data_IF_767586526916
#
_entry.id   IF_767586526916
#
_cell.length_a   1.000
_cell.length_b   1.000
_cell.length_c   1.000
_cell.angle_alpha   90.00
_cell.angle_beta   90.00
_cell.angle_gamma   90.00
#
_symmetry.space_group_name_H-M   'P 1'
#
loop_
_entity.id
_entity.type
_entity.pdbx_description
1 polymer ?
#
# COMPACT_ATOMS: atom_id res chain seq x y z
N UNK A 1 0.08 -76.91 -17.70
CA UNK A 1 0.15 -75.74 -16.67
C UNK A 1 0.53 -74.62 -17.62
N UNK A 2 -0.04 -73.67 -17.98
CA UNK A 2 -0.44 -72.60 -19.10
C UNK A 2 -0.03 -71.49 -18.13
N UNK A 3 1.21 -71.02 -18.11
CA UNK A 3 1.38 -69.30 -17.68
C UNK A 3 0.59 -68.29 -18.36
N UNK A 4 -0.34 -67.64 -17.30
CA UNK A 4 -1.43 -66.40 -17.48
C UNK A 4 -0.26 -65.34 -17.90
N UNK A 5 -0.19 -64.85 -18.81
CA UNK A 5 0.41 -63.16 -18.98
C UNK A 5 -0.05 -62.41 -18.09
N UNK A 6 0.31 -61.57 -17.21
CA UNK A 6 -0.26 -60.42 -16.76
C UNK A 6 -0.21 -59.19 -17.20
N UNK A 7 -0.94 -58.70 -18.13
CA UNK A 7 -0.87 -57.10 -18.44
C UNK A 7 -0.35 -56.07 -18.06
N UNK A 8 0.99 -55.37 -18.39
CA UNK A 8 1.28 -54.09 -18.24
C UNK A 8 0.16 -53.37 -18.09
N UNK A 9 0.03 -52.56 -17.08
CA UNK A 9 -0.67 -51.18 -17.17
C UNK A 9 0.09 -49.95 -17.61
N UNK A 10 -0.20 -49.77 -18.87
CA UNK A 10 0.85 -48.68 -18.81
C UNK A 10 0.73 -47.63 -18.14
N UNK A 11 1.62 -46.39 -17.73
CA UNK A 11 1.43 -45.63 -17.03
C UNK A 11 0.32 -44.54 -17.86
N UNK A 12 -0.88 -43.86 -17.03
CA UNK A 12 -1.87 -43.14 -17.03
C UNK A 12 -0.77 -41.92 -16.92
N UNK A 13 -0.25 -41.35 -18.22
CA UNK A 13 -0.23 -39.88 -18.25
C UNK A 13 -0.17 -38.61 -17.13
N UNK A 14 0.30 -38.41 -16.18
CA UNK A 14 0.02 -37.30 -14.98
C UNK A 14 -0.55 -35.84 -16.38
N UNK A 15 -1.55 -35.50 -15.83
CA UNK A 15 -1.98 -34.10 -16.89
C UNK A 15 -0.46 -33.18 -16.64
N UNK A 16 -0.50 -32.80 -18.06
CA UNK A 16 0.81 -31.45 -17.90
C UNK A 16 0.38 -30.51 -17.47
N UNK A 17 0.36 -29.96 -16.19
CA UNK A 17 0.09 -28.50 -15.78
C UNK A 17 0.81 -27.91 -16.92
N UNK A 18 -0.03 -27.55 -17.46
CA UNK A 18 0.59 -26.18 -17.85
C UNK A 18 1.05 -24.69 -17.49
N UNK A 19 2.72 -24.75 -17.84
CA UNK A 19 4.06 -23.92 -17.03
C UNK A 19 2.97 -22.31 -17.03
N UNK A 20 1.69 -22.15 -17.53
CA UNK A 20 0.57 -20.92 -17.56
C UNK A 20 0.36 -21.03 -15.93
N UNK A 21 -0.21 -22.49 -14.90
CA UNK A 21 -1.03 -22.06 -14.05
C UNK A 21 0.00 -21.83 -12.77
N UNK A 22 1.19 -22.10 -12.90
CA UNK A 22 2.00 -21.63 -11.81
C UNK A 22 2.39 -20.06 -11.59
N UNK A 23 2.11 -19.92 -9.87
CA UNK A 23 2.38 -18.26 -9.65
C UNK A 23 2.93 -17.49 -9.98
N UNK A 24 3.70 -16.61 -10.11
CA UNK A 24 4.77 -15.52 -10.38
C UNK A 24 5.06 -15.24 -9.15
N UNK A 25 6.31 -15.21 -8.91
CA UNK A 25 7.37 -15.57 -7.91
C UNK A 25 7.89 -13.70 -8.05
N UNK A 26 7.43 -12.56 -6.94
CA UNK A 26 7.96 -11.52 -6.42
C UNK A 26 9.25 -11.19 -5.04
N UNK A 27 10.41 -10.72 -6.02
CA UNK A 27 10.85 -9.80 -4.56
C UNK A 27 10.81 -8.50 -4.48
N UNK A 28 9.73 -8.25 -3.32
CA UNK A 28 9.87 -7.06 -2.44
C UNK A 28 10.71 -6.10 -1.51
N UNK A 29 10.63 -5.41 -1.28
CA UNK A 29 11.50 -4.63 0.07
C UNK A 29 10.69 -3.35 0.16
N UNK A 30 10.78 -3.01 1.77
CA UNK A 30 10.38 -1.68 2.53
C UNK A 30 11.01 -0.59 1.67
N UNK A 31 10.71 0.75 2.41
CA UNK A 31 9.46 0.84 3.16
C UNK A 31 8.16 0.54 3.14
N UNK A 32 7.55 0.15 4.66
CA UNK A 32 5.76 -0.24 4.15
C UNK A 32 4.85 0.46 3.16
N UNK A 33 5.15 1.51 3.07
CA UNK A 33 4.41 2.56 1.60
C UNK A 33 4.75 2.03 0.45
N UNK A 34 5.77 2.18 0.50
CA UNK A 34 6.15 1.73 -1.10
C UNK A 34 6.37 0.22 -1.50
N UNK A 35 6.38 -0.63 -0.63
CA UNK A 35 6.14 -2.43 -0.55
C UNK A 35 4.53 -2.19 -1.14
N UNK A 36 3.94 -1.47 -0.29
CA UNK A 36 2.32 -1.34 -0.94
C UNK A 36 2.11 -0.95 -2.47
N UNK A 37 2.83 0.21 -2.60
CA UNK A 37 2.94 0.61 -4.14
C UNK A 37 3.13 -0.63 -4.46
N UNK A 38 4.37 -1.06 -4.80
CA UNK A 38 4.97 -2.23 -5.50
C UNK A 38 3.80 -3.69 -5.55
N UNK A 39 2.69 -3.31 -4.59
CA UNK A 39 1.37 -4.65 -4.67
C UNK A 39 0.37 -4.13 -6.24
N UNK A 40 0.72 -3.14 -6.09
CA UNK A 40 -0.24 -2.96 -7.46
C UNK A 40 0.15 -3.09 -8.70
N UNK A 41 1.48 -3.40 -9.15
CA UNK A 41 2.41 -4.07 -9.89
C UNK A 41 2.15 -5.45 -9.88
N UNK A 42 1.67 -6.22 -8.83
CA UNK A 42 0.96 -7.72 -8.78
C UNK A 42 -0.41 -7.84 -9.24
N UNK A 43 -1.16 -6.84 -8.77
CA UNK A 43 -2.06 -6.59 -9.35
C UNK A 43 -2.48 -6.75 -10.85
N UNK A 44 -2.01 -5.42 -11.57
CA UNK A 44 -1.94 -5.18 -12.49
C UNK A 44 -1.72 -6.93 -13.89
N UNK A 45 -0.20 -7.03 -13.27
CA UNK A 45 -0.03 -8.48 -13.78
C UNK A 45 -1.16 -9.94 -13.46
N UNK A 46 -1.44 -9.73 -12.43
CA UNK A 46 -3.01 -10.68 -12.32
C UNK A 46 -3.84 -10.62 -13.37
N UNK A 47 -4.47 -9.54 -13.55
CA UNK A 47 -5.04 -8.64 -14.42
C UNK A 47 -5.05 -9.37 -15.44
N UNK A 48 -4.03 -9.26 -16.56
CA UNK A 48 -3.57 -9.56 -17.55
C UNK A 48 -3.10 -10.90 -17.96
N UNK A 49 -2.85 -12.07 -16.90
CA UNK A 49 -2.43 -13.04 -16.76
C UNK A 49 -3.10 -14.49 -16.19
N UNK A 50 -3.65 -13.80 -15.41
CA UNK A 50 -4.86 -14.62 -14.05
C UNK A 50 -3.87 -15.36 -13.17
N UNK A 51 -2.75 -15.12 -13.32
CA UNK A 51 -1.29 -15.96 -12.47
C UNK A 51 -1.09 -15.16 -11.32
N UNK A 52 -1.75 -15.80 -9.88
CA UNK A 52 -1.60 -14.84 -9.03
C UNK A 52 0.08 -14.73 -8.40
N UNK A 53 0.85 -13.92 -7.35
CA UNK A 53 1.53 -13.71 -6.94
C UNK A 53 1.86 -14.16 -5.55
N UNK A 54 3.58 -15.03 -5.76
CA UNK A 54 3.71 -15.16 -4.22
C UNK A 54 4.95 -14.04 -4.48
N UNK A 55 4.97 -13.27 -3.18
CA UNK A 55 5.30 -12.24 -2.66
C UNK A 55 6.69 -12.65 -1.68
N UNK A 56 8.01 -12.28 -1.97
CA UNK A 56 9.21 -12.75 -1.11
C UNK A 56 9.73 -11.19 -0.34
N UNK A 57 9.30 -10.98 0.47
CA UNK A 57 9.83 -9.97 1.46
C UNK A 57 11.62 -9.84 1.90
N UNK A 58 12.24 -8.60 1.60
CA UNK A 58 13.48 -8.52 1.70
C UNK A 58 13.20 -7.56 2.30
N UNK A 59 15.11 -6.94 3.01
CA UNK A 59 15.33 -5.89 3.33
C UNK A 59 16.99 -5.55 3.03
N UNK A 60 17.08 -6.32 1.79
CA UNK A 60 18.42 -5.73 1.36
C UNK A 60 18.50 -4.86 0.59
N UNK A 61 17.26 -3.93 0.37
CA UNK A 61 17.55 -2.43 -0.47
C UNK A 61 17.05 -1.31 0.49
N UNK A 62 16.17 -1.81 1.81
CA UNK A 62 15.28 -0.71 2.74
C UNK A 62 14.71 -1.58 3.44
N UNK A 63 14.86 -0.79 5.10
CA UNK A 63 14.18 -2.20 5.87
C UNK A 63 12.88 -1.57 6.08
N UNK A 64 11.66 -2.00 6.96
CA UNK A 64 10.60 -1.88 7.34
C UNK A 64 11.41 -1.67 8.77
N UNK A 65 10.47 -0.16 9.04
CA UNK A 65 10.53 0.25 10.35
C UNK A 65 10.64 -0.52 11.69
N UNK A 66 9.99 -1.52 11.48
CA UNK A 66 9.49 -2.35 12.48
C UNK A 66 10.11 -3.33 12.60
N UNK A 67 11.08 -3.69 11.35
CA UNK A 67 11.52 -5.03 11.42
C UNK A 67 10.83 -5.66 10.51
N UNK A 68 11.43 -6.76 9.75
CA UNK A 68 10.19 -7.75 8.41
C UNK A 68 9.92 -8.70 9.24
N UNK A 69 10.63 -9.12 10.54
CA UNK A 69 9.09 -10.43 10.85
C UNK A 69 7.94 -9.67 11.23
N UNK A 70 7.84 -8.53 12.13
CA UNK A 70 7.24 -8.02 12.55
C UNK A 70 5.82 -7.47 11.63
N UNK A 71 6.64 -6.79 10.64
CA UNK A 71 5.97 -6.58 9.39
C UNK A 71 4.73 -7.69 8.67
N UNK A 72 5.83 -8.77 8.30
CA UNK A 72 5.40 -9.77 7.85
C UNK A 72 3.90 -10.61 8.77
N UNK A 73 4.58 -10.35 9.71
CA UNK A 73 3.11 -11.05 10.88
C UNK A 73 1.96 -10.02 10.50
N UNK A 74 1.73 -8.52 10.77
CA UNK A 74 1.51 -8.08 11.19
C UNK A 74 0.22 -8.10 9.41
N UNK A 75 0.88 -7.80 8.18
CA UNK A 75 0.12 -7.59 6.88
C UNK A 75 -0.34 -8.83 6.24
N UNK A 76 0.82 -9.95 6.78
CA UNK A 76 0.03 -11.28 5.70
C UNK A 76 -1.33 -11.50 6.18
N UNK A 77 -2.01 -11.39 7.16
CA UNK A 77 -3.52 -11.99 7.47
C UNK A 77 -4.55 -11.10 6.34
N UNK A 78 -4.19 -9.51 5.89
CA UNK A 78 -4.56 -9.06 4.96
C UNK A 78 -4.34 -9.52 3.61
N UNK A 79 -3.30 -9.50 3.37
CA UNK A 79 -2.96 -9.62 2.09
C UNK A 79 -2.96 -10.87 1.64
N UNK A 80 -3.18 -12.20 2.22
CA UNK A 80 -3.59 -13.24 1.67
C UNK A 80 -5.26 -13.29 1.06
N UNK A 81 -5.85 -11.79 1.59
CA UNK A 81 -7.05 -12.21 1.17
C UNK A 81 -7.52 -11.24 0.06
N UNK A 82 -6.35 -11.13 -0.68
CA UNK A 82 -6.45 -10.60 -1.88
C UNK A 82 -6.58 -11.44 -2.93
N UNK A 83 -7.37 -11.31 -3.86
CA UNK A 83 -7.64 -12.19 -4.62
C UNK A 83 -6.55 -12.57 -5.82
N UNK A 84 -5.41 -11.62 -5.75
CA UNK A 84 -3.87 -11.63 -6.66
C UNK A 84 -2.73 -12.43 -6.25
N UNK A 85 -3.01 -12.39 -4.71
CA UNK A 85 -1.84 -12.82 -4.29
C UNK A 85 -2.53 -14.82 -3.85
N UNK A 86 -1.32 -15.13 -3.89
CA UNK A 86 -0.67 -17.00 -3.49
C UNK A 86 -0.70 -16.92 -1.84
N UNK A 87 0.77 -16.33 -1.79
CA UNK A 87 1.12 -16.48 -0.74
C UNK A 87 2.02 -15.33 -0.53
N UNK A 88 2.41 -14.99 0.93
CA UNK A 88 3.58 -14.18 1.31
C UNK A 88 4.49 -14.35 2.19
N UNK A 89 5.53 -14.50 1.72
CA UNK A 89 6.85 -15.31 2.49
C UNK A 89 8.40 -14.08 2.56
N UNK A 90 9.14 -14.52 4.14
CA UNK A 90 10.24 -13.88 4.13
C UNK A 90 11.20 -14.97 3.61
N UNK A 91 12.11 -13.95 2.32
CA UNK A 91 13.04 -14.22 1.31
C UNK A 91 14.18 -15.01 2.00
N UNK A 92 14.15 -16.14 1.37
CA UNK A 92 15.50 -17.36 2.26
C UNK A 92 16.60 -17.58 0.68
N UNK A 93 16.83 -16.47 0.19
CA UNK A 93 17.77 -16.03 -0.79
C UNK A 93 17.28 -16.77 -2.42
N UNK A 94 16.21 -17.48 -2.26
CA UNK A 94 15.63 -17.93 -3.49
C UNK A 94 15.78 -16.58 -4.76
N UNK A 95 15.87 -17.62 -5.99
CA UNK A 95 15.05 -16.32 -7.21
C UNK A 95 14.33 -16.25 -7.14
N UNK A 96 13.74 -15.10 -7.56
CA UNK A 96 12.30 -14.40 -8.17
C UNK A 96 12.11 -14.15 -9.60
N UNK A 97 11.12 -14.48 -10.43
CA UNK A 97 11.00 -14.12 -11.69
C UNK A 97 11.02 -12.48 -11.40
N UNK A 98 10.61 -11.48 -10.75
CA UNK A 98 10.30 -9.98 -10.81
C UNK A 98 10.87 -9.23 -9.71
N UNK A 99 12.02 -8.68 -9.46
CA UNK A 99 12.31 -7.59 -8.72
C UNK A 99 11.61 -6.72 -8.29
N UNK A 100 10.56 -6.44 -7.15
CA UNK A 100 9.76 -5.39 -7.54
C UNK A 100 10.48 -4.10 -6.65
N UNK A 101 11.96 -4.07 -6.58
CA UNK A 101 12.60 -3.52 -5.58
C UNK A 101 13.75 -2.00 -6.38
N UNK A 102 13.63 -2.87 -8.08
CA UNK A 102 14.75 -2.27 -9.14
C UNK A 102 14.85 -0.36 -9.40
N UNK A 103 13.18 -0.16 -9.11
CA UNK A 103 12.89 1.30 -9.29
C UNK A 103 13.73 2.10 -8.53
N UNK A 104 14.25 1.74 -7.42
CA UNK A 104 15.00 2.49 -6.50
C UNK A 104 16.18 3.31 -7.01
N UNK A 105 17.01 2.27 -8.28
CA UNK A 105 17.80 2.91 -8.91
C UNK A 105 17.69 4.14 -10.40
N UNK A 106 16.52 4.18 -10.12
CA UNK A 106 16.21 4.69 -11.36
C UNK A 106 16.52 6.64 -10.85
N UNK A 107 17.16 7.09 -11.54
CA UNK A 107 17.72 8.59 -11.30
C UNK A 107 16.41 9.75 -11.43
N UNK A 108 15.81 8.89 -12.21
CA UNK A 108 14.28 9.83 -12.43
C UNK A 108 13.26 9.61 -11.86
N UNK A 109 13.14 9.73 -10.69
CA UNK A 109 11.78 9.47 -9.48
C UNK A 109 11.06 10.68 -10.46
N UNK A 110 9.90 10.69 -10.91
CA UNK A 110 8.95 11.51 -11.11
C UNK A 110 7.17 11.64 -10.81
N UNK A 111 6.84 10.15 -10.64
CA UNK A 111 5.61 9.69 -10.53
C UNK A 111 5.61 7.86 -10.45
N UNK A 112 4.75 7.67 -9.56
CA UNK A 112 4.40 6.29 -9.17
C UNK A 112 3.84 5.59 -11.13
N UNK A 113 2.86 5.93 -11.50
CA UNK A 113 2.81 5.72 -12.89
C UNK A 113 3.61 5.64 -14.03
N UNK A 114 4.89 6.79 -14.16
CA UNK A 114 5.72 7.12 -15.16
C UNK A 114 7.13 5.77 -14.52
N UNK A 115 6.88 5.80 -12.95
CA UNK A 115 8.42 4.79 -12.82
C UNK A 115 7.76 2.96 -13.09
N UNK A 116 6.86 2.88 -12.28
CA UNK A 116 6.09 1.38 -12.82
C UNK A 116 6.19 1.11 -13.91
N UNK A 117 5.43 2.14 -15.31
CA UNK A 117 5.12 2.19 -16.81
C UNK A 117 7.08 1.62 -17.05
N UNK A 118 7.65 2.58 -16.65
CA UNK A 118 8.92 2.22 -17.63
C UNK A 118 10.07 0.74 -16.77
N UNK A 119 9.64 0.33 -15.84
CA UNK A 119 10.40 -0.60 -15.19
C UNK A 119 9.83 -2.05 -15.06
N UNK A 120 8.39 -2.24 -15.21
CA UNK A 120 7.60 -3.15 -14.83
C UNK A 120 6.32 -3.10 -15.96
N UNK A 121 6.37 -2.46 -17.03
CA UNK A 121 5.49 -1.76 -18.31
C UNK A 121 3.58 -2.26 -17.59
N UNK A 122 3.69 -1.91 -16.17
CA UNK A 122 2.64 -1.61 -15.88
C UNK A 122 2.02 0.07 -16.18
N UNK A 123 0.30 0.10 -15.71
CA UNK A 123 -0.01 1.09 -16.39
C UNK A 123 -0.41 2.13 -15.01
N UNK A 124 -0.29 1.45 -13.76
CA UNK A 124 -1.32 2.06 -12.33
C UNK A 124 -2.29 2.21 -13.06
N UNK A 125 -3.30 0.91 -12.60
CA UNK A 125 -4.71 1.03 -13.44
C UNK A 125 -5.35 1.97 -12.20
N UNK A 126 -6.57 2.25 -12.41
CA UNK A 126 -7.39 3.17 -11.95
C UNK A 126 -8.15 2.27 -11.07
N UNK A 127 -7.56 0.84 -10.93
CA UNK A 127 -8.52 0.12 -9.92
C UNK A 127 -8.09 -0.43 -8.81
N UNK A 128 -8.49 -0.52 -7.84
CA UNK A 128 -8.07 -0.61 -6.42
C UNK A 128 -7.50 -1.93 -6.04
N UNK A 129 -5.82 -1.98 -5.73
CA UNK A 129 -5.23 -3.20 -5.39
C UNK A 129 -5.35 -3.67 -3.92
N UNK A 130 -5.95 -3.23 -3.08
CA UNK A 130 -6.91 -3.55 -1.96
C UNK A 130 -7.84 -3.41 -1.84
N UNK A 131 -8.67 -4.58 -1.40
CA UNK A 131 -9.92 -4.85 -1.20
C UNK A 131 -10.37 -5.29 0.03
N UNK A 132 -11.24 -4.46 0.77
CA UNK A 132 -11.89 -5.12 1.99
C UNK A 132 -13.58 -4.12 2.24
N UNK A 133 -14.00 -5.02 3.29
CA UNK A 133 -15.00 -3.54 3.89
C UNK A 133 -14.45 -2.98 4.77
N UNK A 134 -14.68 -1.55 4.54
CA UNK A 134 -14.79 -0.50 5.48
C UNK A 134 -15.84 -0.45 7.35
N UNK A 135 -15.02 0.19 8.10
CA UNK A 135 -15.59 -0.10 9.29
C UNK A 135 -16.82 0.93 8.85
N UNK A 136 -18.62 0.93 9.35
CA UNK A 136 -19.12 1.66 8.68
C UNK A 136 -19.73 2.40 9.97
N UNK A 137 -18.87 2.49 11.39
CA UNK A 137 -19.02 3.72 11.91
C UNK A 137 -17.92 4.83 11.70
N UNK A 138 -17.07 4.59 10.72
CA UNK A 138 -16.12 5.66 9.93
C UNK A 138 -17.11 6.48 8.93
N UNK A 139 -18.53 6.41 8.05
CA UNK A 139 -18.95 6.57 7.33
C UNK A 139 -18.96 8.22 6.67
N UNK A 140 -19.24 9.37 7.85
CA UNK A 140 -19.06 10.60 8.21
C UNK A 140 -17.63 10.91 8.61
N UNK A 141 -16.57 9.99 9.11
CA UNK A 141 -15.87 10.28 9.29
C UNK A 141 -14.80 11.34 8.35
N UNK A 142 -13.75 12.35 8.69
CA UNK A 142 -12.60 12.40 8.51
C UNK A 142 -11.59 12.12 9.22
N UNK A 143 -10.30 11.52 8.60
CA UNK A 143 -9.49 11.40 9.35
C UNK A 143 -7.88 11.85 8.57
N UNK A 144 -7.66 12.55 9.77
CA UNK A 144 -6.21 13.21 9.48
C UNK A 144 -4.84 12.15 10.34
N UNK A 145 -3.90 11.85 9.38
CA UNK A 145 -3.08 10.86 10.01
C UNK A 145 -1.78 11.63 9.27
N UNK A 146 -0.55 11.88 10.51
CA UNK A 146 0.65 12.42 10.13
C UNK A 146 2.03 11.66 10.63
N UNK A 147 2.62 11.63 10.05
CA UNK A 147 4.00 10.70 10.70
C UNK A 147 4.56 12.33 11.15
N UNK A 148 5.49 11.73 12.26
CA UNK A 148 6.34 12.57 13.08
C UNK A 148 7.63 12.69 12.15
N UNK A 149 8.06 11.40 11.38
CA UNK A 149 9.35 12.19 10.10
C UNK A 149 8.97 12.80 9.09
N UNK A 150 7.57 13.42 9.02
CA UNK A 150 7.15 14.27 7.45
C UNK A 150 6.00 14.75 8.24
N UNK A 151 6.21 15.47 8.96
CA UNK A 151 5.02 16.39 9.67
C UNK A 151 5.30 17.70 9.11
N UNK A 152 4.25 18.69 8.39
CA UNK A 152 4.24 20.08 8.10
C UNK A 152 5.15 20.67 8.60
N UNK A 153 5.82 21.46 8.33
CA UNK A 153 6.11 22.79 9.54
C UNK A 153 4.99 23.84 10.06
N UNK A 154 5.51 23.89 11.89
CA UNK A 154 4.64 24.12 12.16
C UNK A 154 3.63 26.06 11.74
N UNK A 155 4.48 26.02 10.73
CA UNK A 155 3.58 27.36 10.13
C UNK A 155 2.93 27.43 9.13
N UNK A 156 2.49 26.02 9.21
CA UNK A 156 1.48 25.43 8.47
C UNK A 156 -0.37 25.53 9.06
N UNK A 157 -1.14 26.10 8.85
CA UNK A 157 -2.48 26.36 9.56
C UNK A 157 -3.20 25.12 9.74
N UNK A 158 -2.94 24.47 10.26
CA UNK A 158 -4.10 22.91 10.96
C UNK A 158 -4.96 23.55 11.56
N UNK A 159 -4.78 24.50 11.90
CA UNK A 159 -6.68 24.86 12.44
C UNK A 159 -7.49 25.69 11.22
N UNK A 160 -6.86 26.11 10.38
CA UNK A 160 -7.72 26.13 9.44
C UNK A 160 -8.03 25.03 8.33
N UNK A 161 -7.24 24.34 8.00
CA UNK A 161 -7.54 22.99 7.39
C UNK A 161 -8.45 22.04 8.40
N UNK A 162 -8.55 22.50 9.64
CA UNK A 162 -9.40 21.38 10.36
C UNK A 162 -11.31 22.22 10.88
N UNK A 163 -10.92 23.62 10.22
CA UNK A 163 -12.41 24.39 10.13
C UNK A 163 -12.71 23.96 8.89
N UNK A 164 -11.93 24.00 7.82
CA UNK A 164 -12.89 23.66 6.76
C UNK A 164 -13.12 22.28 6.33
N UNK A 165 -12.90 21.34 6.97
CA UNK A 165 -12.97 19.79 7.20
C UNK A 165 -13.93 19.43 7.78
N UNK A 166 -14.11 19.89 8.62
CA UNK A 166 -15.54 19.84 9.56
C UNK A 166 -15.88 19.45 10.85
N UNK A 167 -16.97 19.01 11.61
CA UNK A 167 -16.64 18.64 12.74
C UNK A 167 -16.49 17.01 13.66
N UNK A 168 -16.87 16.44 12.25
CA UNK A 168 -16.14 14.69 12.34
C UNK A 168 -15.39 14.58 12.05
N UNK A 169 -13.86 14.94 12.77
CA UNK A 169 -12.45 14.82 12.50
C UNK A 169 -11.74 13.87 13.46
N UNK A 170 -11.10 13.09 13.29
CA UNK A 170 -10.24 12.21 14.33
C UNK A 170 -9.04 12.08 14.00
N UNK A 171 -8.15 11.44 14.32
CA UNK A 171 -6.77 11.83 14.31
C UNK A 171 -6.78 9.93 14.47
N UNK A 172 -6.11 9.03 13.21
CA UNK A 172 -6.18 7.99 12.92
C UNK A 172 -4.59 7.44 13.02
N UNK A 173 -3.80 6.50 13.83
CA UNK A 173 -2.58 6.11 13.98
C UNK A 173 -2.45 4.55 14.27
N UNK A 174 -1.79 4.15 14.36
CA UNK A 174 -1.05 3.06 14.78
C UNK A 174 0.02 2.74 16.16
N UNK A 175 -0.06 4.00 16.42
CA UNK A 175 0.93 4.41 17.52
C UNK A 175 0.60 5.82 18.25
N UNK A 176 0.34 5.81 19.41
CA UNK A 176 0.15 7.17 19.86
C UNK A 176 0.97 8.59 19.69
N UNK A 177 2.31 7.92 19.83
CA UNK A 177 3.31 8.73 19.73
C UNK A 177 3.23 9.60 17.99
N UNK A 178 2.68 9.06 17.45
CA UNK A 178 2.30 10.71 16.20
C UNK A 178 1.04 11.46 16.40
N UNK A 179 -0.01 11.13 17.69
CA UNK A 179 -0.64 11.88 18.09
C UNK A 179 -0.47 13.06 18.64
N UNK A 180 0.64 12.24 19.80
CA UNK A 180 1.07 13.34 20.92
C UNK A 180 1.89 14.09 20.01
N UNK A 181 2.61 13.54 18.98
CA UNK A 181 3.69 14.93 18.65
C UNK A 181 2.96 15.67 17.35
N UNK A 182 1.78 15.35 16.88
CA UNK A 182 0.77 16.13 15.95
C UNK A 182 0.71 17.06 17.01
N UNK A 183 -0.71 16.96 18.59
CA UNK A 183 -0.63 17.64 19.50
C UNK A 183 0.56 18.76 19.45
N UNK A 184 1.61 18.42 20.00
CA UNK A 184 2.68 19.48 20.74
C UNK A 184 2.91 20.14 19.23
N UNK A 185 3.20 19.88 18.05
CA UNK A 185 3.41 20.87 16.87
C UNK A 185 2.34 22.06 16.63
N UNK A 186 0.84 21.26 16.40
CA UNK A 186 -0.50 21.90 16.50
C UNK A 186 -0.91 22.94 17.60
N UNK A 187 -0.95 22.42 18.62
CA UNK A 187 -1.72 22.74 19.91
C UNK A 187 -3.10 22.50 19.60
N UNK A 188 -3.69 21.34 18.55
CA UNK A 188 -4.77 21.19 19.09
C UNK A 188 -5.13 19.47 18.85
N UNK A 189 -6.00 19.52 20.13
CA UNK A 189 -6.84 17.93 20.37
C UNK A 189 -8.01 17.76 19.59
N UNK A 190 -7.72 16.32 18.68
CA UNK A 190 -9.13 15.93 17.86
C UNK A 190 -9.33 14.38 18.35
N UNK A 191 -10.14 13.70 18.33
CA UNK A 191 -10.53 12.13 18.90
C UNK A 191 -9.12 12.02 18.26
N UNK A 192 -8.73 11.19 19.11
CA UNK A 192 -7.69 9.85 18.54
C UNK A 192 -8.67 8.50 18.46
N UNK A 193 -7.64 8.00 17.47
CA UNK A 193 -8.58 6.21 17.06
C UNK A 193 -7.20 5.78 16.34
N UNK A 194 -7.03 4.23 17.80
CA UNK A 194 -6.07 3.92 17.39
C UNK A 194 -6.29 2.43 17.07
N UNK A 195 -5.79 2.22 15.74
CA UNK A 195 -5.55 1.13 14.62
C UNK A 195 -4.16 0.07 14.95
N UNK A 196 -4.00 -0.63 16.08
CA UNK A 196 -2.72 -1.80 16.18
C UNK A 196 -2.52 -1.97 15.19
N UNK A 197 -3.32 -3.03 14.26
CA UNK A 197 -2.96 -3.58 13.06
C UNK A 197 -2.85 -2.82 11.90
N UNK A 198 -1.92 -3.31 10.81
CA UNK A 198 -2.25 -3.28 9.64
C UNK A 198 -3.96 -3.08 9.19
N UNK A 199 -4.63 -4.63 9.33
CA UNK A 199 -5.82 -4.64 9.23
C UNK A 199 -6.78 -3.51 9.63
N UNK A 200 -6.89 -3.71 10.87
CA UNK A 200 -7.90 -2.19 11.60
C UNK A 200 -7.73 -0.71 11.20
N UNK A 201 -6.28 -0.25 10.42
CA UNK A 201 -5.89 0.72 9.69
C UNK A 201 -6.76 0.48 8.28
N UNK A 202 -6.70 -0.33 7.64
CA UNK A 202 -6.76 -0.65 6.08
C UNK A 202 -8.64 -0.33 6.48
N UNK A 203 -8.99 -0.87 7.30
CA UNK A 203 -10.42 -0.69 6.99
C UNK A 203 -11.27 0.39 7.73
N UNK A 204 -10.49 0.84 8.79
CA UNK A 204 -10.84 2.27 9.29
C UNK A 204 -10.31 3.30 8.37
N UNK A 205 -9.77 3.19 7.18
CA UNK A 205 -8.93 4.21 6.07
C UNK A 205 -10.65 3.82 5.03
N UNK A 206 -10.46 2.59 4.90
CA UNK A 206 -11.93 2.16 3.99
C UNK A 206 -12.74 2.38 4.26
N UNK A 207 -13.45 2.80 5.32
CA UNK A 207 -14.87 3.49 6.12
C UNK A 207 -14.83 4.81 6.11
N UNK A 208 -13.70 5.37 5.94
CA UNK A 208 -13.91 7.25 6.31
C UNK A 208 -14.83 7.80 5.01
N UNK A 209 -14.82 9.07 5.24
CA UNK A 209 -15.31 9.80 3.64
C UNK A 209 -13.93 10.32 3.44
N UNK A 210 -12.99 10.80 4.00
CA UNK A 210 -12.19 11.33 3.63
C UNK A 210 -10.65 11.23 4.64
N UNK A 211 -9.78 10.78 3.72
CA UNK A 211 -8.71 10.48 4.12
C UNK A 211 -7.36 11.77 3.71
N UNK A 212 -6.93 12.35 4.88
CA UNK A 212 -6.24 13.39 5.22
C UNK A 212 -4.38 12.85 5.82
N UNK A 213 -3.48 13.05 5.14
CA UNK A 213 -2.37 12.41 5.63
C UNK A 213 -1.06 13.00 4.98
N UNK A 214 -0.12 12.86 5.47
CA UNK A 214 1.25 13.34 5.37
C UNK A 214 2.17 11.88 4.43
N UNK A 215 2.66 11.99 3.83
CA UNK A 215 3.74 11.00 2.97
C UNK A 215 3.90 10.07 4.10
N UNK A 216 3.41 8.74 3.83
CA UNK A 216 3.44 7.88 4.98
C UNK A 216 2.10 6.31 4.40
N UNK A 217 2.74 5.16 5.63
CA UNK A 217 2.21 4.00 5.07
C UNK A 217 0.65 4.43 4.89
N UNK A 218 -0.01 4.63 5.92
CA UNK A 218 -1.48 5.14 5.62
C UNK A 218 -2.04 5.63 4.66
N UNK A 219 -1.20 6.76 4.03
CA UNK A 219 -1.49 7.54 2.59
C UNK A 219 -1.10 6.31 1.49
N UNK A 220 -0.02 5.72 1.69
CA UNK A 220 -0.17 4.27 0.48
C UNK A 220 -1.63 3.13 0.43
N UNK A 221 -1.64 3.11 1.79
CA UNK A 221 -3.25 2.62 1.79
C UNK A 221 -4.54 2.93 1.41
N UNK A 222 -4.56 4.48 1.09
CA UNK A 222 -5.42 5.03 1.08
C UNK A 222 -5.45 4.97 -0.68
N UNK A 223 -4.32 5.11 -1.19
CA UNK A 223 -3.80 4.71 -2.77
C UNK A 223 -4.26 3.50 -3.42
N UNK A 224 -4.10 2.23 -2.29
CA UNK A 224 -4.04 1.22 -2.69
C UNK A 224 -5.59 0.79 -2.70
N UNK A 225 -6.79 1.62 -1.86
CA UNK A 225 -8.09 1.59 -1.66
C UNK A 225 -9.07 2.13 -2.66
N UNK A 226 -8.01 3.40 -3.47
CA UNK A 226 -8.87 4.25 -4.24
C UNK A 226 -9.87 5.34 -3.41
N UNK A 227 -9.17 5.24 -2.24
CA UNK A 227 -10.10 6.42 -1.18
C UNK A 227 -10.31 7.47 -1.61
N UNK A 228 -10.91 8.74 -1.67
CA UNK A 228 -10.75 10.05 -1.72
C UNK A 228 -10.11 10.43 -0.57
N UNK A 229 -8.97 11.00 -0.99
CA UNK A 229 -7.64 11.88 0.23
C UNK A 229 -7.17 13.15 -0.05
N UNK A 230 -6.82 13.56 1.03
CA UNK A 230 -5.98 14.66 0.51
C UNK A 230 -4.41 14.36 0.98
N UNK A 231 -3.59 14.67 0.14
CA UNK A 231 -2.05 14.56 0.59
C UNK A 231 -1.53 15.51 1.06
N UNK A 232 -0.90 15.99 2.70
CA UNK A 232 -0.14 16.87 3.02
C UNK A 232 1.36 16.69 2.70
N UNK A 233 1.65 17.64 1.82
CA UNK A 233 2.86 17.42 1.00
C UNK A 233 3.76 18.88 1.39
N UNK A 234 5.17 18.73 1.77
CA UNK A 234 5.69 20.11 1.98
C UNK A 234 6.32 20.27 0.06
N UNK A 235 5.90 21.49 0.10
CA UNK A 235 6.75 21.86 -1.24
C UNK A 235 8.12 21.32 -1.44
N UNK A 236 8.96 21.06 -2.80
CA UNK A 236 10.33 20.66 -3.23
C UNK A 236 10.69 19.45 -2.16
N UNK A 237 9.66 18.84 -1.74
CA UNK A 237 10.25 17.08 -0.89
C UNK A 237 10.63 16.69 -2.12
N UNK A 238 12.05 15.55 -1.68
CA UNK A 238 12.14 14.54 -2.65
C UNK A 238 11.28 13.80 -3.25
N UNK A 239 10.33 13.22 -2.64
CA UNK A 239 9.63 12.16 -2.61
C UNK A 239 8.38 12.49 -2.49
N UNK A 240 8.14 13.79 -3.86
CA UNK A 240 7.32 14.57 -3.83
C UNK A 240 6.50 13.65 -5.40
N UNK A 241 7.33 12.45 -5.71
CA UNK A 241 6.96 11.37 -7.05
C UNK A 241 5.51 10.76 -6.22
N UNK A 242 5.78 10.32 -4.56
CA UNK A 242 4.95 9.41 -3.92
C UNK A 242 3.54 10.14 -3.93
N UNK A 243 3.34 11.39 -4.28
CA UNK A 243 2.04 11.69 -4.18
C UNK A 243 1.25 12.52 -5.65
N UNK A 244 2.27 12.31 -6.33
CA UNK A 244 2.05 12.39 -8.05
C UNK A 244 1.25 11.45 -8.61
N UNK A 245 -0.17 11.97 -8.33
CA UNK A 245 -0.98 10.10 -9.08
C UNK A 245 -2.05 10.89 -10.07
N UNK A 246 -2.08 10.38 -11.14
CA UNK A 246 -2.68 10.28 -12.46
C UNK A 246 -4.42 11.14 -11.90
N UNK A 247 -4.73 11.14 -11.17
CA UNK A 247 -6.36 11.06 -10.68
C UNK A 247 -6.27 13.09 -10.21
N UNK A 248 -6.11 14.21 -10.48
CA UNK A 248 -6.26 15.17 -9.94
C UNK A 248 -7.21 15.50 -8.78
N UNK A 249 -8.17 14.72 -8.58
CA UNK A 249 -9.18 14.87 -7.40
C UNK A 249 -8.70 14.50 -6.43
N UNK A 250 -7.56 13.63 -6.12
CA UNK A 250 -7.11 13.24 -5.09
C UNK A 250 -5.62 14.08 -4.00
N UNK A 251 -4.79 15.19 -4.78
CA UNK A 251 -3.41 15.65 -4.34
C UNK A 251 -3.98 17.03 -4.83
N UNK A 252 -3.25 17.68 -3.35
CA UNK A 252 -3.41 19.11 -3.42
C UNK A 252 -1.72 19.49 -2.97
N UNK A 253 -0.59 19.86 -3.43
CA UNK A 253 0.16 20.40 -3.22
C UNK A 253 -0.10 21.56 -2.33
N UNK A 254 0.41 21.69 -0.73
CA UNK A 254 -0.20 22.78 -0.13
C UNK A 254 0.94 23.47 -0.28
N UNK A 255 1.03 24.32 -1.69
CA UNK A 255 2.30 25.41 -1.59
C UNK A 255 1.36 26.92 -1.45
N UNK A 256 0.25 26.85 -1.14
CA UNK A 256 -1.06 27.58 -1.56
C UNK A 256 -2.67 27.54 -0.51
N UNK A 257 -2.70 27.63 0.32
CA UNK A 257 -4.23 26.76 0.66
C UNK A 257 -5.01 28.18 0.28
N UNK A 258 -5.38 28.47 -0.83
CA UNK A 258 -6.53 28.26 -1.17
C UNK A 258 -7.40 26.57 -1.87
N UNK A 259 -7.75 26.17 -0.62
CA UNK A 259 -8.86 25.35 -0.32
C UNK A 259 -9.91 25.64 -0.88
N UNK A 260 -10.42 26.29 -2.46
CA UNK A 260 -11.11 26.90 -2.92
C UNK A 260 -11.75 25.19 -3.93
N UNK A 261 -13.09 25.07 -2.81
CA UNK A 261 -13.82 24.16 -3.87
C UNK A 261 -13.38 22.87 -3.62
N UNK A 262 -13.63 21.87 -2.18
CA UNK A 262 -14.09 21.11 -1.77
C UNK A 262 -15.50 20.47 -2.24
#
# INVERSE_FOLDING_TARGET
>A
MSLQKIPIVENSSLPNISSSSLPITYLASGLLGDFIHQLSIVNEKYGTSGRKGIIYMTENLEHFRWGLVRTYEDIKPFLLKQNYIYDLRIHDGCECDINLSIWRNDPNLNSWPTIFKRHYNVSWSDTPWFCTQGMSKYKNTVFISTSSMRCLPKTFNYTKLIMILGPDIRFLTSEKSNYDHFVSLTDIEIPLVLAPSFTEMVEAIQGCALFVSTLSTPLAIADALHKKRLALIEPNTKDGYVAANTNPSFITPISNLNLIHL
#
